data_IF_989086313689
#
_entry.id   IF_989086313689
#
_cell.length_a   1.000
_cell.length_b   1.000
_cell.length_c   1.000
_cell.angle_alpha   90.00
_cell.angle_beta   90.00
_cell.angle_gamma   90.00
#
_symmetry.space_group_name_H-M   'P 1'
#
loop_
_entity.id
_entity.type
_entity.pdbx_description
1 polymer ?
#
# COMPACT_ATOMS: atom_id res chain seq x y z
N UNK A 1 10.25 20.32 -19.99
CA UNK A 1 8.99 19.73 -19.36
C UNK A 1 9.31 18.71 -18.66
N UNK A 2 8.50 18.43 -17.60
CA UNK A 2 8.63 16.73 -16.88
C UNK A 2 8.03 15.77 -17.57
N UNK A 3 8.22 14.52 -17.50
CA UNK A 3 7.81 13.75 -18.56
C UNK A 3 6.83 13.02 -17.71
N UNK A 4 5.61 12.86 -18.46
CA UNK A 4 4.15 12.48 -17.76
C UNK A 4 4.33 10.74 -17.85
N UNK A 5 5.12 10.04 -18.08
CA UNK A 5 5.05 9.32 -18.02
C UNK A 5 5.91 8.05 -16.54
N UNK A 6 6.30 8.70 -15.64
CA UNK A 6 7.04 8.36 -14.25
C UNK A 6 5.58 8.57 -14.24
N UNK A 7 4.63 9.50 -13.82
CA UNK A 7 3.58 9.62 -13.01
C UNK A 7 2.56 8.72 -13.11
N UNK A 8 2.64 8.53 -14.78
CA UNK A 8 1.16 7.11 -15.25
C UNK A 8 2.00 5.80 -14.90
N UNK A 9 3.36 5.66 -14.78
CA UNK A 9 3.69 4.37 -14.12
C UNK A 9 3.50 3.95 -12.74
N UNK A 10 3.48 5.37 -11.90
CA UNK A 10 3.62 5.04 -10.47
C UNK A 10 2.21 5.01 -10.38
N UNK A 11 1.41 5.87 -10.90
CA UNK A 11 -0.29 5.70 -10.93
C UNK A 11 -1.05 4.48 -11.15
N UNK A 12 0.02 3.80 -12.37
CA UNK A 12 -0.64 2.35 -12.65
C UNK A 12 -0.26 1.22 -11.62
N UNK A 13 0.95 1.26 -11.25
CA UNK A 13 1.79 0.23 -10.18
C UNK A 13 0.42 0.31 -9.08
N UNK A 14 0.09 1.81 -8.38
CA UNK A 14 -0.98 1.80 -7.72
C UNK A 14 -2.36 1.44 -7.63
N UNK A 15 -2.65 1.37 -9.16
CA UNK A 15 -4.30 0.50 -9.16
C UNK A 15 -3.57 -0.66 -9.34
N UNK A 16 -2.93 -1.51 -10.10
CA UNK A 16 -2.47 -2.49 -9.96
C UNK A 16 -2.54 -2.92 -8.82
N UNK A 17 -1.48 -2.76 -7.76
CA UNK A 17 -2.12 -3.52 -6.29
C UNK A 17 -3.15 -3.16 -5.95
N UNK A 18 -3.99 -2.03 -6.04
CA UNK A 18 -5.66 -2.13 -5.75
C UNK A 18 -6.19 -3.30 -6.19
N UNK A 19 -5.62 -3.78 -7.09
CA UNK A 19 -6.75 -4.58 -8.23
C UNK A 19 -6.26 -5.87 -7.57
N UNK A 20 -4.90 -6.15 -6.96
CA UNK A 20 -4.71 -7.51 -6.11
C UNK A 20 -6.00 -7.64 -4.83
N UNK A 21 -6.14 -9.10 -5.29
CA UNK A 21 -7.14 -9.52 -3.48
C UNK A 21 -6.33 -9.44 -2.48
N UNK A 22 -5.00 -10.06 -2.55
CA UNK A 22 -4.33 -9.25 -1.39
C UNK A 22 -4.03 -8.28 -0.64
N UNK A 23 -4.55 -6.74 -1.22
CA UNK A 23 -4.18 -6.39 -0.84
C UNK A 23 -5.14 -5.20 -0.32
N UNK A 24 -7.03 -6.10 0.17
CA UNK A 24 -8.09 -6.19 1.31
C UNK A 24 -9.30 -5.93 0.80
N UNK A 25 -9.27 -5.39 -0.66
CA UNK A 25 -10.66 -5.27 -1.05
C UNK A 25 -11.76 -6.00 -0.80
N UNK A 26 -11.10 -7.72 -0.72
CA UNK A 26 -12.30 -8.48 -0.20
C UNK A 26 -12.49 -8.60 1.43
N UNK A 27 -11.88 -7.57 2.19
CA UNK A 27 -11.70 -7.26 3.43
C UNK A 27 -13.11 -6.13 3.55
N UNK A 28 -12.72 -5.01 2.43
CA UNK A 28 -13.64 -4.17 2.28
C UNK A 28 -15.09 -4.30 1.82
N UNK A 29 -15.39 -5.21 1.13
CA UNK A 29 -16.27 -6.08 -0.23
C UNK A 29 -17.09 -6.59 1.09
N UNK A 30 -16.64 -7.23 1.94
CA UNK A 30 -17.44 -8.20 3.04
C UNK A 30 -18.22 -7.92 4.16
N UNK A 31 -17.88 -6.42 4.33
CA UNK A 31 -18.35 -6.08 5.64
C UNK A 31 -19.78 -4.89 4.97
N UNK A 32 -20.96 -4.81 5.49
CA UNK A 32 -22.21 -3.98 5.40
C UNK A 32 -21.61 -3.11 6.04
N UNK A 33 -22.06 -1.63 5.71
CA UNK A 33 -22.58 -0.32 6.45
C UNK A 33 -20.48 0.58 6.90
N UNK A 34 -19.28 -0.09 5.98
CA UNK A 34 -17.78 0.23 6.82
C UNK A 34 -17.62 0.85 5.41
N UNK A 35 -18.16 1.12 4.16
CA UNK A 35 -17.02 1.40 2.55
C UNK A 35 -16.12 2.61 2.65
N UNK A 36 -16.56 4.10 3.49
CA UNK A 36 -15.58 5.10 3.66
C UNK A 36 -14.46 4.77 4.82
N UNK A 37 -15.22 4.49 5.65
CA UNK A 37 -14.15 4.23 7.01
C UNK A 37 -12.99 3.00 6.64
N UNK A 38 -13.25 1.92 5.99
CA UNK A 38 -12.38 0.82 5.80
C UNK A 38 -11.45 1.18 4.66
N UNK A 39 -11.82 1.84 3.53
CA UNK A 39 -10.95 2.20 2.62
C UNK A 39 -9.78 3.62 3.43
N UNK A 40 -10.38 4.41 4.22
CA UNK A 40 -9.61 5.14 5.04
C UNK A 40 -8.61 4.44 6.13
N UNK A 41 -8.74 3.52 6.96
CA UNK A 41 -8.25 2.49 7.98
C UNK A 41 -7.40 2.26 6.60
N UNK A 42 -7.82 1.52 5.51
CA UNK A 42 -6.55 0.96 4.81
C UNK A 42 -5.61 1.52 4.39
N UNK A 43 -6.05 3.07 4.24
CA UNK A 43 -5.27 3.92 3.32
C UNK A 43 -3.67 4.02 4.28
N UNK A 44 -4.12 4.49 5.45
CA UNK A 44 -3.77 4.88 6.86
C UNK A 44 -2.28 3.63 6.95
N UNK A 45 -3.55 2.30 6.71
CA UNK A 45 -1.81 1.11 7.09
C UNK A 45 -1.36 1.23 6.45
N UNK A 46 -1.86 1.35 4.84
CA UNK A 46 -0.54 1.41 4.31
C UNK A 46 0.08 2.33 3.73
N UNK A 47 -0.28 3.29 4.35
CA UNK A 47 0.65 4.33 4.01
C UNK A 47 1.75 4.51 5.52
N UNK A 48 1.69 4.19 6.87
CA UNK A 48 1.93 3.85 7.44
C UNK A 48 3.03 2.49 7.45
N UNK A 49 2.76 1.70 7.01
CA UNK A 49 3.86 0.60 5.68
C UNK A 49 4.68 1.49 5.25
N UNK A 50 4.45 1.97 4.42
CA UNK A 50 5.59 2.84 3.42
C UNK A 50 6.24 4.03 4.06
N UNK A 51 6.06 4.81 5.45
CA UNK A 51 6.24 5.12 6.03
C UNK A 51 7.57 4.65 6.98
N UNK A 52 7.16 3.64 7.86
CA UNK A 52 7.93 2.36 8.88
C UNK A 52 9.15 2.07 7.35
N UNK A 53 9.19 1.71 6.56
CA UNK A 53 9.87 0.98 5.62
C UNK A 53 11.32 2.09 5.05
N UNK A 54 10.31 3.38 4.74
CA UNK A 54 11.27 4.54 4.27
C UNK A 54 11.97 5.00 5.41
N UNK A 55 11.52 4.76 6.56
CA UNK A 55 12.09 5.03 8.12
C UNK A 55 13.48 4.12 8.46
N UNK A 56 12.98 2.87 8.32
CA UNK A 56 14.71 1.94 8.15
C UNK A 56 15.38 2.21 7.63
N UNK A 57 15.48 2.66 6.02
CA UNK A 57 16.32 2.83 5.54
C UNK A 57 16.84 4.34 5.46
N UNK A 58 16.62 5.16 6.09
CA UNK A 58 16.65 6.28 6.11
C UNK A 58 17.35 6.61 7.38
N UNK A 59 17.85 5.16 8.09
CA UNK A 59 18.52 5.21 9.38
C UNK A 59 19.51 4.13 9.05
N UNK A 60 19.55 3.66 7.93
CA UNK A 60 20.49 2.80 7.66
C UNK A 60 20.10 1.17 7.94
N UNK A 61 19.25 1.19 8.26
CA UNK A 61 18.31 0.21 8.80
C UNK A 61 17.95 -0.82 7.50
N UNK A 62 18.78 -1.59 6.81
CA UNK A 62 18.10 -2.79 5.76
C UNK A 62 17.24 -3.85 6.30
N UNK A 63 16.58 -4.16 6.52
CA UNK A 63 16.05 -5.36 6.98
C UNK A 63 15.52 -6.75 6.00
N UNK A 64 15.81 -7.95 6.92
CA UNK A 64 15.80 -9.19 6.00
C UNK A 64 14.52 -9.58 5.61
N UNK A 65 14.37 -9.34 4.30
CA UNK A 65 12.93 -9.26 3.90
C UNK A 65 12.26 -10.68 3.86
N UNK A 66 12.80 -11.46 3.91
CA UNK A 66 12.45 -12.94 4.38
C UNK A 66 11.52 -12.81 5.62
N UNK A 67 12.63 -12.71 6.55
CA UNK A 67 12.10 -13.06 7.67
C UNK A 67 10.90 -12.14 7.88
N UNK A 68 11.19 -10.60 7.47
CA UNK A 68 10.05 -9.68 7.83
C UNK A 68 8.94 -9.55 6.83
N UNK A 69 8.64 -10.08 5.66
CA UNK A 69 7.36 -10.90 5.29
C UNK A 69 7.06 -12.05 5.91
N UNK A 70 7.86 -13.25 6.23
CA UNK A 70 6.99 -14.39 7.35
C UNK A 70 6.57 -14.33 8.38
N UNK A 71 7.27 -12.53 9.37
CA UNK A 71 6.30 -12.84 10.23
C UNK A 71 5.20 -11.44 10.17
N UNK A 72 4.89 -10.72 8.82
CA UNK A 72 3.79 -10.15 8.59
C UNK A 72 2.52 -10.84 8.13
N UNK A 73 2.99 -12.15 7.40
CA UNK A 73 2.28 -13.51 6.89
C UNK A 73 1.72 -14.25 8.00
N UNK A 74 2.73 -14.14 9.18
CA UNK A 74 2.09 -14.68 10.23
C UNK A 74 1.03 -14.33 11.14
N UNK A 75 1.51 -13.03 11.61
CA UNK A 75 0.67 -11.72 12.22
C UNK A 75 -0.70 -11.97 11.54
N UNK A 76 -0.76 -11.73 10.27
CA UNK A 76 -2.02 -11.51 9.46
C UNK A 76 -2.73 -12.75 9.65
N UNK A 77 -2.30 -13.81 9.38
CA UNK A 77 -2.97 -15.42 9.75
C UNK A 77 -3.54 -15.15 11.89
N UNK A 78 -2.67 -15.11 12.19
CA UNK A 78 -3.44 -14.76 13.48
C UNK A 78 -4.60 -14.21 13.95
N UNK A 79 -4.03 -12.39 13.11
CA UNK A 79 -5.16 -11.45 13.36
C UNK A 79 -6.42 -12.51 12.32
N UNK A 80 -6.23 -13.16 11.30
CA UNK A 80 -7.00 -13.55 11.06
C UNK A 80 -8.33 -14.61 12.14
N UNK A 81 -7.15 -15.49 12.76
CA UNK A 81 -7.90 -16.53 13.46
C UNK A 81 -8.92 -16.02 14.69
N UNK A 82 -7.99 -15.26 15.22
CA UNK A 82 -8.29 -14.42 16.54
C UNK A 82 -9.50 -13.24 15.93
N UNK A 83 -10.18 -12.79 14.88
CA UNK A 83 -11.09 -12.31 14.41
C UNK A 83 -10.85 -10.90 14.54
N UNK A 84 -9.36 -10.55 14.76
CA UNK A 84 -9.20 -9.20 14.81
C UNK A 84 -8.86 -8.16 14.06
N UNK A 85 -9.11 -8.35 12.43
CA UNK A 85 -9.93 -7.60 11.45
C UNK A 85 -11.24 -6.54 11.33
N UNK A 86 -11.97 -7.44 12.49
CA UNK A 86 -13.30 -6.99 12.75
C UNK A 86 -13.27 -5.19 12.51
N UNK A 87 -12.66 -4.93 13.08
CA UNK A 87 -12.85 -2.81 13.48
C UNK A 87 -11.69 -2.34 12.42
N UNK A 88 -11.69 -0.92 12.48
CA UNK A 88 -10.98 0.14 11.47
C UNK A 88 -9.44 0.01 11.91
N UNK A 89 -8.93 -0.04 13.49
CA UNK A 89 -7.77 -0.27 13.97
C UNK A 89 -7.60 -1.55 13.39
N UNK A 90 -7.99 -3.12 13.40
CA UNK A 90 -7.44 -4.20 12.44
C UNK A 90 -7.62 -3.82 11.28
N UNK A 91 -8.41 -3.12 10.71
CA UNK A 91 -7.91 -2.87 9.05
C UNK A 91 -6.56 -2.45 9.09
N UNK A 92 -6.48 -0.92 9.61
CA UNK A 92 -5.54 -0.60 9.23
C UNK A 92 -4.04 -1.42 9.63
N UNK A 93 -3.92 -1.93 10.63
CA UNK A 93 -3.14 -2.87 10.94
C UNK A 93 -2.66 -4.05 9.84
N UNK A 94 -3.99 -4.89 9.62
CA UNK A 94 -3.74 -5.19 8.28
C UNK A 94 -3.29 -5.23 7.42
N UNK A 95 -3.68 -3.91 6.73
CA UNK A 95 -2.72 -3.51 5.81
C UNK A 95 -1.64 -3.23 5.82
N UNK A 96 -1.58 -2.47 7.19
CA UNK A 96 -0.01 -2.33 7.02
C UNK A 96 1.19 -3.82 7.29
N UNK A 97 0.71 -4.69 7.76
CA UNK A 97 1.19 -5.75 7.56
C UNK A 97 1.15 -6.14 6.11
N UNK A 98 0.22 -6.18 5.23
CA UNK A 98 0.43 -6.80 4.11
C UNK A 98 1.09 -5.80 3.16
N UNK A 99 0.67 -4.46 3.21
CA UNK A 99 1.70 -3.45 2.51
C UNK A 99 3.47 -4.14 2.65
N UNK A 100 3.69 -3.78 4.15
CA UNK A 100 5.47 -4.51 4.40
C UNK A 100 5.49 -5.77 3.88
N UNK A 101 4.74 -6.57 4.30
CA UNK A 101 4.89 -8.13 3.55
C UNK A 101 5.10 -7.64 1.61
N UNK A 102 4.35 -6.77 1.33
CA UNK A 102 4.60 -6.67 -0.56
C UNK A 102 5.77 -5.76 -0.76
N UNK A 103 6.31 -5.21 0.39
CA UNK A 103 7.41 -4.14 0.20
C UNK A 103 6.91 -2.59 -0.32
N UNK A 104 5.71 -2.45 -0.20
CA UNK A 104 5.26 -1.51 -0.56
C UNK A 104 6.24 -0.03 -0.18
N UNK A 105 7.04 0.36 1.09
CA UNK A 105 7.65 0.96 1.18
C UNK A 105 8.77 1.17 0.13
N UNK A 106 9.38 0.44 -0.37
CA UNK A 106 10.45 0.34 -1.20
C UNK A 106 10.27 1.39 -2.33
N UNK A 107 9.26 2.02 -2.52
CA UNK A 107 8.83 3.07 -3.65
C UNK A 107 9.14 4.23 -2.78
N UNK A 108 9.56 4.78 -1.64
CA UNK A 108 10.11 5.60 -1.47
C UNK A 108 12.15 5.29 -0.99
N UNK A 109 11.82 4.51 -0.99
CA UNK A 109 13.68 4.17 -0.99
C UNK A 109 14.65 4.64 -1.67
N UNK A 110 14.32 4.91 -3.08
CA UNK A 110 14.95 5.91 -3.95
C UNK A 110 15.12 7.26 -3.98
N UNK A 111 14.14 7.84 -3.32
CA UNK A 111 14.47 9.45 -2.67
C UNK A 111 15.05 9.40 -1.44
N UNK A 112 15.57 8.29 -0.73
CA UNK A 112 16.11 8.59 0.58
C UNK A 112 17.63 7.82 0.12
N UNK A 113 18.15 7.09 -0.87
CA UNK A 113 18.94 6.08 -0.79
C UNK A 113 18.79 6.38 -2.54
N UNK A 114 20.05 7.33 -3.32
CA UNK A 114 19.95 7.61 -4.39
C UNK A 114 20.50 6.32 -5.38
N UNK A 115 20.85 5.47 -4.81
CA UNK A 115 22.16 4.66 -5.07
C UNK A 115 21.48 2.91 -5.43
N UNK A 116 19.82 2.71 -5.22
CA UNK A 116 19.68 1.48 -4.95
C UNK A 116 18.95 0.84 -6.14
N UNK A 117 18.29 1.04 -7.12
CA UNK A 117 17.18 0.76 -7.69
C UNK A 117 17.13 0.95 -9.26
N UNK A 118 17.80 0.34 -10.21
CA UNK A 118 17.43 0.75 -11.79
C UNK A 118 16.37 0.18 -12.55
N UNK A 119 15.68 0.91 -13.09
CA UNK A 119 14.34 0.85 -13.84
C UNK A 119 13.27 1.16 -12.87
N UNK A 120 13.60 1.82 -11.63
CA UNK A 120 12.13 2.21 -10.68
C UNK A 120 11.56 3.21 -11.26
N UNK A 121 10.38 3.55 -11.93
CA UNK A 121 9.74 4.80 -12.27
C UNK A 121 9.43 5.90 -11.83
N UNK A 122 9.60 5.74 -10.00
CA UNK A 122 9.91 6.79 -8.87
C UNK A 122 11.24 7.40 -8.98
N UNK A 123 12.08 6.94 -9.39
CA UNK A 123 13.37 7.26 -9.40
C UNK A 123 13.42 8.59 -10.20
N UNK A 124 12.72 8.27 -11.71
CA UNK A 124 13.07 9.19 -11.94
C UNK A 124 12.20 10.65 -11.70
N UNK A 125 10.98 10.62 -10.76
CA UNK A 125 10.44 11.44 -10.27
C UNK A 125 11.08 12.10 -8.91
N UNK A 126 11.81 11.59 -8.22
CA UNK A 126 12.93 11.27 -6.90
C UNK A 126 14.16 11.55 -7.17
N UNK A 127 14.58 11.73 -8.28
CA UNK A 127 16.01 12.16 -9.01
C UNK A 127 16.69 13.30 -8.59
N UNK A 128 16.07 14.50 -7.94
CA UNK A 128 15.92 15.54 -7.28
C UNK A 128 16.74 15.43 -6.00
N UNK A 129 16.02 14.57 -5.44
CA UNK A 129 16.24 13.85 -4.07
C UNK A 129 15.35 14.99 -3.17
N UNK A 130 14.22 15.38 -4.09
CA UNK A 130 13.28 16.03 -3.34
C UNK A 130 12.49 15.48 -2.73
N UNK A 131 11.89 15.43 -0.82
CA UNK A 131 11.14 14.86 -0.11
C UNK A 131 10.28 14.88 -0.67
N UNK A 132 9.23 16.53 -1.27
CA UNK A 132 7.93 16.86 -1.91
C UNK A 132 7.75 15.91 -2.98
N UNK A 133 8.32 15.89 -3.73
CA UNK A 133 8.29 14.68 -4.90
C UNK A 133 8.01 13.52 -4.48
N UNK A 134 8.83 12.66 -3.75
CA UNK A 134 8.94 11.63 -3.20
C UNK A 134 7.61 10.96 -2.41
N UNK A 135 6.79 12.55 -1.76
CA UNK A 135 5.12 12.49 -1.24
C UNK A 135 4.42 12.43 -1.95
N UNK A 136 4.76 13.48 -3.13
CA UNK A 136 3.26 13.44 -4.68
C UNK A 136 3.71 12.05 -5.15
N UNK A 137 4.74 11.19 -5.19
CA UNK A 137 4.24 9.74 -6.09
C UNK A 137 4.17 9.05 -5.03
N UNK A 138 4.43 9.10 -3.63
CA UNK A 138 3.50 8.01 -2.75
C UNK A 138 1.96 8.36 -2.63
N UNK A 139 1.95 9.65 -2.59
CA UNK A 139 0.29 9.95 -2.59
C UNK A 139 0.05 9.39 -3.53
N UNK A 140 0.09 9.91 -4.80
CA UNK A 140 -0.37 9.11 -6.28
C UNK A 140 -0.37 7.50 -6.02
N UNK A 141 0.37 7.16 -5.94
CA UNK A 141 0.36 5.62 -5.82
C UNK A 141 -0.91 5.20 -5.08
N UNK A 142 -1.02 5.51 -3.68
CA UNK A 142 -1.92 5.38 -2.63
C UNK A 142 -3.61 5.63 -3.04
N UNK A 143 -3.59 6.83 -3.69
CA UNK A 143 -4.99 7.41 -4.04
C UNK A 143 -5.29 6.36 -5.27
N UNK A 144 -4.45 6.36 -6.31
CA UNK A 144 -4.48 5.20 -7.69
C UNK A 144 -5.38 3.70 -6.94
N UNK A 145 -4.41 2.92 -5.97
CA UNK A 145 -4.75 1.81 -5.26
C UNK A 145 -5.97 1.90 -4.35
N UNK A 146 -6.29 3.12 -3.46
CA UNK A 146 -7.48 3.37 -2.98
C UNK A 146 -9.32 3.35 -4.34
N UNK A 147 -8.70 4.31 -5.26
CA UNK A 147 -9.64 4.04 -6.22
C UNK A 147 -9.96 2.89 -6.93
N UNK A 148 -8.67 2.16 -7.16
CA UNK A 148 -9.51 0.59 -7.61
C UNK A 148 -9.72 -0.24 -7.03
N UNK A 149 -9.28 -0.11 -5.64
CA UNK A 149 -9.80 -0.52 -4.16
C UNK A 149 -11.57 -0.44 -4.31
N UNK A 150 -12.00 0.85 -4.01
CA UNK A 150 -13.54 1.42 -3.88
C UNK A 150 -13.63 0.58 -5.18
N UNK A 151 -13.66 0.58 -6.37
CA UNK A 151 -14.11 0.32 -7.22
C UNK A 151 -14.75 -1.10 -7.40
N UNK A 152 -13.63 -1.79 -6.86
CA UNK A 152 -13.63 -3.36 -7.00
C UNK A 152 -14.69 -3.74 -5.90
N UNK A 153 -14.68 -3.05 -4.77
CA UNK A 153 -15.39 -3.37 -3.44
C UNK A 153 -16.75 -3.01 -3.68
N UNK A 154 -17.05 -1.83 -4.65
CA UNK A 154 -18.64 -1.44 -4.81
C UNK A 154 -19.21 -2.58 -5.77
N UNK A 155 -18.14 -3.01 -6.83
CA UNK A 155 -18.58 -3.97 -8.08
C UNK A 155 -18.84 -5.19 -7.20
N UNK A 156 -18.56 -5.55 -6.29
CA UNK A 156 -18.18 -7.28 -5.53
C UNK A 156 -19.40 -6.94 -4.47
N UNK A 157 -19.55 -5.78 -4.19
CA UNK A 157 -21.08 -5.73 -3.58
C UNK A 157 -22.35 -5.71 -3.64
N UNK A 158 -22.15 -5.16 -4.96
CA UNK A 158 -23.47 -5.47 -6.33
C UNK A 158 -24.04 -6.24 -6.66
N UNK A 159 -22.80 -7.80 -6.47
CA UNK A 159 -23.17 -9.02 -7.38
C UNK A 159 -23.51 -9.38 -6.07
N UNK A 160 -22.72 -9.53 -4.98
CA UNK A 160 -23.21 -10.66 -3.81
C UNK A 160 -24.24 -10.08 -3.07
N UNK A 161 -25.03 -9.05 -3.27
CA UNK A 161 -26.32 -8.43 -2.41
C UNK A 161 -27.23 -8.14 -3.73
N UNK A 162 -27.17 -8.86 -4.80
CA UNK A 162 -28.48 -9.17 -5.41
C UNK A 162 -29.11 -10.64 -5.26
N UNK A 163 -30.76 -10.07 -4.64
CA UNK A 163 -31.60 -10.79 -4.35
C UNK A 163 -32.13 -12.02 -5.27
#
# INVERSE_FOLDING_TARGET
MAALWPWLAVAGLGALHGLNPASGWMLASCRSGSGPRALLSMGLGHAASMAAVAGCYAQGLVPDWPLLRGACVMLLALMFILRLLRGSGGIALGSMLLGTAHGTGMMLVPALVPLCLEGNPAREITASGSLGWALAAAGLHLAAMLAATAVLAAGARRVLLRP
#
